data_IF_285349895978
#
_entry.id   IF_285349895978
#
_cell.length_a   1.000
_cell.length_b   1.000
_cell.length_c   1.000
_cell.angle_alpha   90.00
_cell.angle_beta   90.00
_cell.angle_gamma   90.00
#
_symmetry.space_group_name_H-M   'P 1'
#
loop_
_entity.id
_entity.type
_entity.pdbx_description
1 polymer ?
#
# COMPACT_ATOMS: atom_id res chain seq x y z
N UNK A 1 7.83 13.72 7.89
CA UNK A 1 8.21 13.55 9.63
C UNK A 1 8.50 11.90 9.41
N UNK A 2 8.37 10.70 9.21
CA UNK A 2 8.80 9.67 9.28
C UNK A 2 10.17 9.57 8.97
N UNK A 3 10.52 9.85 7.67
CA UNK A 3 12.25 9.60 8.13
C UNK A 3 13.18 10.73 8.60
N UNK A 4 12.39 12.10 9.11
CA UNK A 4 13.00 12.85 9.91
C UNK A 4 13.36 12.10 11.35
N UNK A 5 12.12 11.64 11.53
CA UNK A 5 12.35 10.14 13.23
C UNK A 5 13.08 9.43 12.66
N UNK A 6 14.04 9.09 11.89
CA UNK A 6 15.25 8.29 11.62
C UNK A 6 14.24 6.99 11.10
N UNK A 7 13.27 6.57 10.91
CA UNK A 7 12.36 5.55 9.92
C UNK A 7 12.75 4.95 9.09
N UNK A 8 13.14 3.96 8.68
CA UNK A 8 12.72 2.80 7.36
C UNK A 8 11.75 3.20 6.81
N UNK A 9 10.75 3.56 5.66
CA UNK A 9 9.30 3.57 5.18
C UNK A 9 9.27 2.95 3.70
N UNK A 10 8.52 1.69 3.83
CA UNK A 10 7.92 1.19 2.75
C UNK A 10 7.19 2.42 2.13
N UNK A 11 6.77 2.53 0.77
CA UNK A 11 5.60 2.98 -0.09
C UNK A 11 5.63 2.21 -1.03
N UNK A 12 4.40 1.36 -1.16
CA UNK A 12 3.59 0.66 -1.81
C UNK A 12 2.87 1.64 -2.44
N UNK A 13 2.64 1.29 -3.97
CA UNK A 13 1.72 1.82 -5.14
C UNK A 13 1.47 0.67 -5.92
N UNK A 14 -0.19 0.67 -6.77
CA UNK A 14 -0.06 -0.33 -8.04
C UNK A 14 0.31 0.21 -9.25
N UNK A 15 0.07 1.76 -9.13
CA UNK A 15 0.70 2.58 -9.97
C UNK A 15 2.30 2.76 -10.59
N UNK A 16 3.03 2.46 -11.27
CA UNK A 16 4.32 2.53 -11.55
C UNK A 16 4.90 4.00 -11.76
N UNK A 17 3.90 4.78 -12.57
CA UNK A 17 3.98 6.21 -12.68
C UNK A 17 3.92 6.98 -11.87
N UNK A 18 2.83 6.56 -10.37
CA UNK A 18 2.42 7.23 -9.33
C UNK A 18 3.96 7.05 -8.47
N UNK A 19 4.75 6.01 -8.38
CA UNK A 19 5.78 5.49 -7.64
C UNK A 19 7.27 6.61 -8.53
N UNK A 20 6.81 7.12 -9.91
CA UNK A 20 8.15 7.70 -10.64
C UNK A 20 7.94 9.36 -10.19
N UNK A 21 6.50 9.80 -9.92
CA UNK A 21 6.15 11.10 -9.72
C UNK A 21 6.64 11.03 -8.08
N UNK A 22 6.48 10.36 -6.94
CA UNK A 22 6.84 10.49 -6.15
C UNK A 22 8.63 10.24 -5.87
N UNK A 23 9.05 9.01 -6.29
CA UNK A 23 10.55 9.11 -6.73
C UNK A 23 11.37 10.49 -7.78
N UNK A 24 11.05 10.81 -8.66
CA UNK A 24 11.26 12.95 -8.58
C UNK A 24 11.15 13.66 -7.32
N UNK A 25 10.35 13.40 -6.99
CA UNK A 25 10.17 14.54 -6.16
C UNK A 25 11.41 14.08 -4.77
N UNK A 26 11.40 13.09 -4.29
CA UNK A 26 12.59 12.51 -3.63
C UNK A 26 13.75 12.86 -4.23
N UNK A 27 14.34 12.74 -5.44
CA UNK A 27 15.02 12.83 -5.81
C UNK A 27 15.85 14.50 -6.04
N UNK A 28 14.56 15.36 -6.27
CA UNK A 28 15.04 16.77 -6.16
C UNK A 28 15.10 17.23 -4.94
N UNK A 29 14.56 16.49 -3.53
CA UNK A 29 14.98 17.18 -2.00
C UNK A 29 15.96 16.41 -1.92
N UNK A 30 17.02 15.80 -2.62
CA UNK A 30 18.29 14.89 -2.16
C UNK A 30 17.94 14.12 -1.32
N UNK A 31 16.86 13.21 -1.63
CA UNK A 31 16.66 12.49 -0.51
C UNK A 31 16.38 11.09 -0.50
N UNK A 32 17.52 10.02 -0.07
CA UNK A 32 18.05 8.84 0.02
C UNK A 32 16.87 8.06 -0.42
N UNK A 33 16.73 7.01 -1.42
CA UNK A 33 15.29 6.43 -1.68
C UNK A 33 16.21 5.17 -2.52
N UNK A 34 15.29 3.42 -2.26
CA UNK A 34 15.72 2.50 -3.26
C UNK A 34 14.26 2.85 -3.95
N UNK A 35 14.41 1.62 -5.41
CA UNK A 35 13.16 1.65 -6.19
C UNK A 35 13.03 0.37 -6.71
N UNK A 36 12.39 -0.37 -6.63
CA UNK A 36 11.53 -1.28 -6.94
C UNK A 36 10.38 -1.54 -7.96
N UNK A 37 10.39 -1.83 -9.31
CA UNK A 37 8.83 -2.41 -10.17
C UNK A 37 9.79 -3.63 -10.79
N UNK A 38 8.35 -4.37 -11.58
CA UNK A 38 8.68 -4.97 -12.37
C UNK A 38 9.61 -4.82 -13.33
N UNK A 39 9.98 -3.96 -13.98
CA UNK A 39 11.07 -3.72 -14.50
C UNK A 39 12.93 -3.33 -13.76
N UNK A 40 12.76 -3.67 -12.25
CA UNK A 40 14.22 -3.55 -11.64
C UNK A 40 14.78 -4.65 -12.22
N UNK A 41 16.23 -4.50 -12.62
CA UNK A 41 17.11 -5.90 -13.16
C UNK A 41 17.58 -6.52 -11.84
N UNK A 42 18.41 -5.33 -10.95
CA UNK A 42 19.10 -6.11 -9.95
C UNK A 42 18.14 -5.52 -8.54
N UNK A 43 16.87 -6.41 -8.51
CA UNK A 43 15.88 -6.58 -7.48
C UNK A 43 16.76 -6.82 -5.97
N UNK A 44 17.81 -8.24 -5.96
CA UNK A 44 18.68 -8.43 -5.27
C UNK A 44 19.60 -7.31 -4.48
N UNK A 45 19.82 -6.27 -5.25
CA UNK A 45 21.29 -5.29 -4.80
C UNK A 45 20.13 -3.65 -4.17
N UNK A 46 19.25 -3.89 -5.07
CA UNK A 46 18.23 -2.93 -4.36
C UNK A 46 17.93 -3.32 -3.11
N UNK A 47 16.96 -4.51 -2.08
CA UNK A 47 16.95 -4.94 -1.48
C UNK A 47 17.69 -5.12 -0.32
N UNK A 48 19.13 -5.52 -0.82
CA UNK A 48 20.23 -5.66 0.30
C UNK A 48 21.06 -3.97 0.78
N UNK A 49 21.08 -3.17 -0.61
CA UNK A 49 20.89 -1.76 0.06
C UNK A 49 19.97 -0.84 0.93
N UNK A 50 19.32 -1.34 0.25
CA UNK A 50 18.05 -1.01 1.54
C UNK A 50 18.08 -1.58 3.34
N UNK A 51 18.21 -3.09 3.20
CA UNK A 51 18.44 -3.30 4.22
C UNK A 51 19.21 -3.08 5.23
N UNK A 52 20.79 -2.96 4.39
CA UNK A 52 22.17 -2.70 5.34
C UNK A 52 22.97 -1.05 5.31
N UNK A 53 21.54 -0.32 4.63
CA UNK A 53 22.27 1.09 5.56
C UNK A 53 21.08 1.43 6.56
N UNK A 54 21.67 2.03 7.05
CA UNK A 54 22.29 2.54 8.58
C UNK A 54 20.82 3.96 8.58
N UNK A 55 20.82 4.70 7.48
CA UNK A 55 20.38 5.98 7.56
C UNK A 55 19.44 5.81 7.43
N UNK A 56 17.78 6.94 7.28
CA UNK A 56 16.62 6.66 7.61
C UNK A 56 16.44 7.10 5.76
N UNK A 57 15.25 5.86 5.06
CA UNK A 57 15.46 5.75 3.23
C UNK A 57 13.92 5.48 3.42
N UNK A 58 13.22 5.98 2.26
CA UNK A 58 11.95 5.59 1.33
C UNK A 58 12.35 4.19 0.07
N UNK A 59 11.92 3.10 0.38
CA UNK A 59 11.73 1.99 -0.72
C UNK A 59 10.52 2.13 -0.81
N UNK A 60 10.48 2.69 -2.44
CA UNK A 60 9.19 2.97 -3.26
C UNK A 60 9.02 1.64 -4.23
N UNK A 61 8.05 0.98 -3.85
CA UNK A 61 7.44 -0.98 -4.15
C UNK A 61 6.51 -0.72 -4.97
N UNK A 62 6.69 -1.23 -6.27
CA UNK A 62 5.20 -1.79 -6.89
C UNK A 62 4.69 -2.73 -6.55
N UNK A 63 3.20 -2.65 -5.90
CA UNK A 63 2.67 -4.04 -5.21
C UNK A 63 2.81 -5.62 -5.84
N UNK A 64 2.73 -5.46 -7.47
CA UNK A 64 3.39 -6.39 -8.33
C UNK A 64 4.50 -7.48 -7.95
N UNK A 65 5.66 -6.15 -7.51
CA UNK A 65 6.71 -6.50 -7.43
C UNK A 65 7.31 -6.87 -6.38
N UNK A 66 6.52 -6.44 -5.19
CA UNK A 66 6.50 -6.59 -3.55
C UNK A 66 5.62 -7.72 -3.04
N UNK A 67 5.01 -8.92 -4.20
CA UNK A 67 4.26 -10.14 -3.96
C UNK A 67 5.73 -11.10 -3.92
N UNK A 68 6.41 -10.43 -4.68
CA UNK A 68 7.43 -11.65 -5.14
C UNK A 68 8.78 -12.25 -4.14
N UNK A 69 8.04 -13.07 -2.65
CA UNK A 69 9.49 -13.08 -1.83
C UNK A 69 9.74 -12.18 -1.11
N UNK A 70 9.38 -10.68 -0.89
CA UNK A 70 10.82 -10.11 -0.89
C UNK A 70 11.16 -10.02 0.86
N UNK A 71 11.87 -9.84 1.43
CA UNK A 71 12.09 -10.31 3.03
C UNK A 71 12.89 -8.47 3.44
N UNK A 72 11.59 -7.61 4.06
CA UNK A 72 12.03 -6.12 4.42
C UNK A 72 11.83 -5.54 5.64
N UNK A 73 12.51 -6.47 6.70
CA UNK A 73 12.57 -6.83 7.89
C UNK A 73 13.20 -5.44 8.86
N UNK A 74 13.88 -4.45 7.90
CA UNK A 74 14.44 -3.15 8.18
C UNK A 74 13.71 -1.85 8.18
N UNK A 75 12.69 -2.08 8.00
CA UNK A 75 11.25 -0.92 7.66
C UNK A 75 10.50 -1.40 9.00
N UNK A 76 10.05 -0.41 9.60
CA UNK A 76 8.80 -0.07 11.42
C UNK A 76 7.45 0.77 10.37
N UNK A 77 7.84 1.31 9.44
CA UNK A 77 6.52 1.74 8.62
C UNK A 77 6.19 1.28 6.81
N UNK A 78 4.86 1.12 7.08
CA UNK A 78 4.61 0.85 5.33
C UNK A 78 3.22 1.90 5.18
N UNK A 79 3.52 1.91 3.70
CA UNK A 79 2.69 3.20 3.52
C UNK A 79 2.01 2.69 2.02
N UNK A 80 1.02 2.13 2.20
CA UNK A 80 0.18 2.06 0.86
C UNK A 80 -0.45 3.01 0.60
N UNK A 81 -0.21 3.45 -0.72
CA UNK A 81 -0.19 4.97 -1.42
C UNK A 81 -1.69 4.87 -1.93
N UNK A 82 -2.45 4.03 -2.67
CA UNK A 82 -3.36 3.61 -3.59
C UNK A 82 -3.67 2.18 -3.22
N UNK A 83 -4.71 2.00 -1.91
CA UNK A 83 -5.41 1.22 -1.35
C UNK A 83 -5.64 -0.21 -3.11
N UNK A 84 -5.43 -0.97 -2.18
CA UNK A 84 -5.84 -2.34 -3.51
C UNK A 84 -7.13 -2.70 -3.47
N UNK A 85 -7.83 -3.01 -4.54
CA UNK A 85 -9.59 -3.71 -4.11
C UNK A 85 -9.62 -5.11 -3.61
N UNK A 86 -8.42 -5.72 -3.59
CA UNK A 86 -8.47 -7.21 -2.57
C UNK A 86 -7.21 -6.84 -1.46
N UNK A 87 -7.95 -6.50 0.08
CA UNK A 87 -7.31 -6.84 1.38
C UNK A 87 -6.44 -7.81 1.04
N UNK A 88 -6.44 -8.99 0.47
CA UNK A 88 -5.27 -9.99 0.50
C UNK A 88 -4.07 -9.41 -0.01
N UNK A 89 -3.91 -8.80 -1.04
CA UNK A 89 -2.94 -8.31 -1.49
C UNK A 89 -2.11 -7.49 -0.64
N UNK A 90 -2.85 -6.33 -0.21
CA UNK A 90 -2.05 -5.13 1.19
C UNK A 90 -1.67 -6.04 2.23
N UNK A 91 -2.78 -7.45 3.04
CA UNK A 91 -1.81 -8.10 3.79
C UNK A 91 -0.80 -8.23 3.40
N UNK A 92 -0.67 -9.09 2.43
CA UNK A 92 0.61 -9.79 1.64
C UNK A 92 1.70 -8.78 1.60
N UNK A 93 1.35 -7.39 1.19
CA UNK A 93 2.48 -6.39 1.56
C UNK A 93 2.64 -6.17 2.57
N UNK A 94 2.35 -6.09 3.19
CA UNK A 94 2.30 -5.37 5.18
C UNK A 94 2.92 -7.17 5.75
N UNK A 95 3.05 -7.61 5.43
CA UNK A 95 3.23 -9.71 5.98
C UNK A 95 4.84 -9.38 5.49
N UNK A 96 5.31 -8.70 4.33
CA UNK A 96 6.84 -8.79 4.01
C UNK A 96 6.97 -8.11 4.61
N UNK A 97 6.84 -6.94 5.59
CA UNK A 97 7.63 -6.41 6.73
C UNK A 97 7.52 -7.45 8.12
N UNK A 98 6.46 -7.70 8.14
CA UNK A 98 6.06 -8.61 9.66
C UNK A 98 6.33 -9.99 9.79
N UNK A 99 7.78 -10.24 8.70
CA UNK A 99 8.42 -11.69 9.39
C UNK A 99 9.21 -12.00 10.38
N UNK A 100 9.55 -13.19 10.54
CA UNK A 100 10.33 -13.89 11.45
C UNK A 100 11.80 -13.25 11.64
N UNK A 101 12.29 -12.02 12.44
CA UNK A 101 13.63 -11.54 12.67
C UNK A 101 13.40 -10.03 12.27
N UNK A 102 11.54 -9.54 12.37
CA UNK A 102 11.33 -8.19 12.78
C UNK A 102 10.95 -8.29 14.31
N UNK A 103 12.24 -7.18 15.08
CA UNK A 103 11.77 -6.96 16.26
C UNK A 103 11.13 -5.85 16.56
N UNK A 104 10.88 -5.19 15.86
CA UNK A 104 10.38 -3.95 15.76
C UNK A 104 7.99 -4.00 15.35
N UNK A 105 7.32 -3.42 16.39
CA UNK A 105 6.42 -3.22 15.81
C UNK A 105 6.16 -2.90 14.21
N UNK A 106 5.82 -2.97 13.12
CA UNK A 106 5.32 -2.58 12.06
C UNK A 106 3.80 -1.70 12.16
N UNK A 107 4.05 -0.53 11.63
CA UNK A 107 2.93 0.42 11.62
C UNK A 107 2.38 0.93 9.97
N UNK A 108 0.87 0.34 9.66
CA UNK A 108 1.11 0.86 8.65
C UNK A 108 0.17 1.61 8.25
N UNK A 109 0.20 2.57 7.32
CA UNK A 109 -1.23 3.60 6.64
C UNK A 109 -1.60 3.29 5.25
N UNK A 110 -2.83 3.44 5.08
CA UNK A 110 -3.24 3.99 4.26
C UNK A 110 -4.10 5.03 3.82
N UNK A 111 -3.22 5.66 2.69
CA UNK A 111 -3.59 7.06 2.40
C UNK A 111 -5.24 6.63 1.07
N UNK A 112 -5.90 7.14 1.75
CA UNK A 112 -7.45 7.46 1.28
C UNK A 112 -7.83 8.52 0.82
N UNK A 113 -8.18 8.88 -0.20
CA UNK A 113 -9.15 10.58 -0.78
C UNK A 113 -10.19 10.78 0.06
N UNK A 114 -10.50 11.46 0.33
CA UNK A 114 -11.92 11.71 0.91
C UNK A 114 -12.97 12.11 -0.64
N UNK A 115 -13.99 10.99 -0.02
CA UNK A 115 -15.10 11.28 -0.90
C UNK A 115 -14.45 10.18 -2.49
N UNK A 116 -13.70 9.08 -2.46
CA UNK A 116 -13.07 8.72 -3.40
C UNK A 116 -13.97 8.02 -3.42
N UNK A 117 -13.96 7.12 -4.85
CA UNK A 117 -14.22 5.58 -4.63
C UNK A 117 -13.85 4.60 -4.34
N UNK A 118 -12.56 4.81 -3.64
CA UNK A 118 -11.47 4.14 -2.98
C UNK A 118 -11.86 3.93 -1.64
N UNK A 119 -12.40 5.14 -0.63
CA UNK A 119 -13.33 5.78 0.36
C UNK A 119 -14.37 4.91 0.19
N UNK A 120 -15.26 4.78 -0.80
CA UNK A 120 -16.67 4.42 -0.51
C UNK A 120 -16.58 2.60 -1.15
N UNK A 121 -15.83 1.93 -1.81
CA UNK A 121 -15.37 0.94 -1.98
C UNK A 121 -14.98 0.30 -0.42
N UNK A 122 -13.89 1.05 0.15
CA UNK A 122 -13.46 0.88 2.05
C UNK A 122 -15.09 0.64 2.83
N UNK A 123 -15.37 1.59 2.55
CA UNK A 123 -17.16 1.44 3.59
C UNK A 123 -18.14 0.48 3.24
N UNK A 124 -17.77 -0.09 2.19
CA UNK A 124 -18.67 -1.32 1.70
C UNK A 124 -17.97 -2.21 2.13
N UNK A 125 -16.76 -2.34 1.59
CA UNK A 125 -15.77 -3.95 2.64
C UNK A 125 -16.03 -3.98 4.09
N UNK A 126 -16.25 -2.92 4.88
CA UNK A 126 -15.92 -2.63 5.84
C UNK A 126 -17.86 -3.52 6.35
N UNK A 127 -18.31 -3.20 5.78
CA UNK A 127 -20.36 -3.23 6.23
C UNK A 127 -20.60 -4.75 5.87
N UNK A 128 -19.45 -5.33 4.61
CA UNK A 128 -19.89 -6.39 4.20
C UNK A 128 -19.11 -8.08 4.80
N UNK A 129 -17.57 -7.45 5.55
CA UNK A 129 -17.36 -8.15 6.22
C UNK A 129 -18.10 -8.67 7.45
N UNK A 130 -18.45 -7.60 8.18
CA UNK A 130 -19.61 -7.96 8.97
C UNK A 130 -20.27 -9.12 9.08
N UNK A 131 -20.81 -8.71 7.59
CA UNK A 131 -21.73 -10.04 7.66
C UNK A 131 -21.43 -11.31 6.59
N UNK A 132 -20.03 -11.36 6.08
CA UNK A 132 -19.52 -12.46 5.48
C UNK A 132 -17.98 -13.06 6.24
N UNK A 133 -17.66 -12.67 7.35
CA UNK A 133 -16.41 -12.57 7.94
C UNK A 133 -16.02 -14.50 7.90
N UNK A 134 -16.58 -15.41 7.29
CA UNK A 134 -16.12 -16.47 7.77
C UNK A 134 -16.30 -17.56 6.10
N UNK A 135 -16.74 -17.14 4.95
CA UNK A 135 -16.90 -17.95 3.80
C UNK A 135 -16.39 -17.54 2.71
N UNK A 136 -15.84 -16.21 2.46
CA UNK A 136 -16.00 -15.66 0.75
C UNK A 136 -14.32 -14.93 0.35
N UNK A 137 -13.63 -15.65 -0.54
CA UNK A 137 -12.38 -14.60 -0.30
C UNK A 137 -12.74 -13.69 -1.25
N UNK A 138 -11.52 -13.20 -2.25
CA UNK A 138 -11.88 -12.08 -2.64
C UNK A 138 -12.79 -12.08 -3.94
N UNK A 139 -12.84 -12.86 -4.72
CA UNK A 139 -13.95 -13.43 -5.89
C UNK A 139 -15.54 -13.08 -4.84
N UNK A 140 -15.81 -13.24 -3.58
CA UNK A 140 -16.76 -13.15 -3.37
C UNK A 140 -16.84 -11.97 -3.33
N UNK A 141 -16.14 -10.54 -2.87
CA UNK A 141 -16.83 -9.23 -2.39
C UNK A 141 -17.15 -8.93 -3.51
N UNK A 142 -16.46 -9.37 -4.85
CA UNK A 142 -16.64 -8.21 -6.36
C UNK A 142 -18.31 -9.05 -6.74
N UNK A 143 -18.78 -10.40 -6.16
CA UNK A 143 -19.76 -11.27 -6.80
C UNK A 143 -21.32 -10.74 -5.92
N UNK A 144 -20.56 -10.03 -4.64
CA UNK A 144 -21.98 -9.99 -3.82
C UNK A 144 -22.20 -8.25 -3.69
N UNK A 145 -21.64 -7.61 -5.11
CA UNK A 145 -22.16 -6.23 -5.11
C UNK A 145 -23.42 -6.25 -6.25
N UNK A 146 -24.43 -5.58 -5.54
CA UNK A 146 -25.65 -5.24 -5.62
C UNK A 146 -26.07 -4.03 -6.69
N UNK A 147 -26.64 -3.39 -7.22
CA UNK A 147 -26.93 -2.41 -7.90
C UNK A 147 -26.95 -1.70 -6.94
N UNK A 148 -27.22 -1.62 -6.05
CA UNK A 148 -27.72 -0.42 -4.95
C UNK A 148 -25.64 0.29 -4.32
N UNK A 149 -24.91 -1.02 -4.29
CA UNK A 149 -23.66 -0.76 -3.92
C UNK A 149 -23.14 0.20 -5.29
N UNK A 150 -23.53 -0.51 -6.57
CA UNK A 150 -22.59 0.59 -7.51
C UNK A 150 -22.99 1.56 -7.60
N UNK A 151 -24.33 1.87 -7.09
CA UNK A 151 -24.86 3.16 -7.07
C UNK A 151 -24.01 4.04 -5.69
N UNK A 152 -23.95 3.40 -4.48
CA UNK A 152 -23.05 4.24 -3.95
C UNK A 152 -21.97 4.82 -4.23
N UNK A 153 -21.15 3.91 -5.23
CA UNK A 153 -19.82 3.81 -5.24
C UNK A 153 -20.00 4.98 -6.52
N UNK A 154 -20.54 5.05 -7.22
CA UNK A 154 -20.50 5.76 -8.59
C UNK A 154 -21.47 7.38 -8.35
N UNK A 155 -22.11 7.67 -7.49
CA UNK A 155 -22.62 8.71 -7.00
C UNK A 155 -21.80 9.66 -6.50
N UNK A 156 -21.23 11.00 -6.84
CA UNK A 156 -20.38 11.78 -6.56
C UNK A 156 -21.52 12.16 -5.50
N UNK A 157 -20.97 12.71 -4.18
CA UNK A 157 -22.04 12.96 -3.51
C UNK A 157 -22.51 14.84 -3.66
N UNK A 158 -23.54 14.92 -4.40
CA UNK A 158 -24.47 15.94 -4.54
C UNK A 158 -25.37 16.02 -3.39
N UNK A 159 -25.23 15.30 -2.69
CA UNK A 159 -26.11 16.09 -1.35
C UNK A 159 -25.72 16.61 -0.08
N UNK A 160 -24.96 17.88 -0.22
CA UNK A 160 -24.95 19.12 0.39
C UNK A 160 -25.26 20.77 -0.59
N UNK A 161 -26.67 20.80 -0.59
CA UNK A 161 -27.12 21.87 -0.76
C UNK A 161 -29.04 21.89 -0.32
N UNK A 162 -29.14 22.05 0.49
CA UNK A 162 -30.28 22.13 1.32
C UNK A 162 -30.39 22.82 2.51
#
# INVERSE_FOLDING_TARGET
>A
ELRAAGHKVLVFSQFVSMLEIIKNRLEAENRPLNYLTGQTKDRRGEIEKFQTTKDPSVFLLSLKAGGAGLNLTSASYVVLYDPWWNPAVESQAIDRTHRIGQKNKVIAYRLLTKDSVEEKIRILQHQKNQLVANVLGDEGFTSSLGIDDLNFILNHGDDEEG
#
